data_IF_802964558090
#
_entry.id   IF_802964558090
#
_cell.length_a   1.000
_cell.length_b   1.000
_cell.length_c   1.000
_cell.angle_alpha   90.00
_cell.angle_beta   90.00
_cell.angle_gamma   90.00
#
_symmetry.space_group_name_H-M   'P 1'
#
loop_
_entity.id
_entity.type
_entity.pdbx_description
1 polymer ?
#
# COMPACT_ATOMS: atom_id res chain seq x y z
N UNK A 1 -20.41 -23.67 6.71
CA UNK A 1 -19.44 -23.67 5.79
C UNK A 1 -19.34 -22.18 5.57
N UNK A 2 -18.26 -22.05 5.40
CA UNK A 2 -18.30 -20.45 5.46
C UNK A 2 -16.94 -20.15 5.02
N UNK A 3 -16.78 -18.62 4.46
CA UNK A 3 -15.91 -17.91 3.79
C UNK A 3 -15.58 -16.90 4.64
N UNK A 4 -14.41 -16.08 5.16
CA UNK A 4 -14.34 -14.82 5.32
C UNK A 4 -12.76 -14.50 4.43
N UNK A 5 -13.06 -13.29 4.03
CA UNK A 5 -12.28 -12.76 2.96
C UNK A 5 -12.13 -11.43 2.99
N UNK A 6 -10.43 -10.94 3.36
CA UNK A 6 -10.45 -9.46 3.16
C UNK A 6 -10.24 -8.79 1.81
N UNK A 7 -10.38 -7.74 1.81
CA UNK A 7 -10.17 -6.79 0.26
C UNK A 7 -8.36 -6.79 0.25
N UNK A 8 -7.63 -7.38 -0.43
CA UNK A 8 -6.12 -7.21 -0.93
C UNK A 8 -5.80 -5.72 -0.89
N UNK A 9 -6.06 -4.90 0.43
CA UNK A 9 -5.59 -3.66 0.46
C UNK A 9 -4.55 -3.48 1.09
N UNK A 10 -3.37 -2.41 1.18
CA UNK A 10 -2.49 -2.31 2.21
C UNK A 10 -1.64 -3.97 2.18
N UNK A 11 -1.18 -4.75 0.81
CA UNK A 11 -0.79 -5.60 0.55
C UNK A 11 0.13 -5.50 -0.11
N UNK A 12 1.56 -6.53 0.45
CA UNK A 12 3.06 -6.69 -0.43
C UNK A 12 2.89 -8.02 -1.02
N UNK A 13 3.08 -7.48 -2.11
CA UNK A 13 3.65 -9.28 -2.75
C UNK A 13 5.22 -9.33 -3.17
N UNK A 14 6.01 -10.19 -3.31
CA UNK A 14 7.14 -10.38 -3.28
C UNK A 14 7.11 -11.67 -4.88
N UNK A 15 7.55 -11.11 -5.44
CA UNK A 15 7.87 -11.59 -7.08
C UNK A 15 9.62 -11.42 -7.57
N UNK A 16 10.03 -12.54 -8.06
CA UNK A 16 10.86 -12.32 -8.57
C UNK A 16 12.39 -11.39 -7.72
N UNK A 17 12.09 -11.87 -6.23
CA UNK A 17 13.12 -10.52 -5.53
C UNK A 17 12.75 -9.05 -5.28
N UNK A 18 11.65 -8.97 -5.82
CA UNK A 18 11.39 -7.56 -6.21
C UNK A 18 9.52 -7.22 -5.10
N UNK A 19 9.86 -6.25 -4.05
CA UNK A 19 8.59 -6.18 -3.70
C UNK A 19 7.69 -5.03 -4.73
N UNK A 20 6.44 -5.60 -4.64
CA UNK A 20 5.45 -4.70 -5.43
C UNK A 20 4.25 -4.64 -4.64
N UNK A 21 4.24 -3.20 -4.02
CA UNK A 21 3.31 -2.23 -2.89
C UNK A 21 2.08 -1.38 -4.11
N UNK A 22 1.14 -1.67 -3.72
CA UNK A 22 -0.13 -0.78 -4.19
C UNK A 22 -0.80 0.10 -3.62
N UNK A 23 -0.87 1.57 -3.99
CA UNK A 23 -1.56 1.99 -3.35
C UNK A 23 -2.32 3.08 -4.10
N UNK A 24 -3.44 3.77 -3.88
CA UNK A 24 -4.41 4.92 -4.94
C UNK A 24 -5.05 5.79 -3.62
N UNK A 25 -5.79 6.40 -4.66
CA UNK A 25 -7.27 7.58 -4.17
C UNK A 25 -8.10 7.30 -5.05
N UNK A 26 -8.94 7.70 -3.47
CA UNK A 26 -10.69 8.25 -4.65
C UNK A 26 -10.68 9.75 -5.26
N UNK A 27 -10.41 9.35 -6.34
CA UNK A 27 -10.98 11.12 -7.35
C UNK A 27 -12.29 11.05 -7.39
N UNK A 28 -12.95 12.09 -6.82
CA UNK A 28 -13.77 13.43 -6.52
C UNK A 28 -13.77 14.41 -7.56
N UNK A 29 -15.21 14.85 -7.78
CA UNK A 29 -14.77 15.91 -8.65
C UNK A 29 -13.62 17.34 -8.09
N UNK A 30 -13.75 17.55 -7.05
CA UNK A 30 -12.78 18.39 -6.37
C UNK A 30 -11.55 18.36 -6.21
N UNK A 31 -11.19 17.14 -6.38
CA UNK A 31 -10.20 16.18 -6.05
C UNK A 31 -8.54 17.47 -6.26
N UNK A 32 -7.37 17.44 -5.51
CA UNK A 32 -6.59 17.97 -5.65
C UNK A 32 -5.31 17.53 -6.04
N UNK A 33 -4.76 16.92 -6.98
CA UNK A 33 -3.70 15.97 -7.75
C UNK A 33 -2.52 16.23 -6.63
N UNK A 34 -1.82 17.06 -6.46
CA UNK A 34 -1.19 17.22 -5.52
C UNK A 34 -1.32 16.32 -3.67
N UNK A 35 -2.80 16.40 -3.32
CA UNK A 35 -3.38 15.73 -1.82
C UNK A 35 -3.92 14.50 -1.93
N UNK A 36 -4.10 13.87 -3.97
CA UNK A 36 -4.50 12.69 -3.49
C UNK A 36 -3.17 12.33 -3.64
N UNK A 37 -2.21 12.16 -4.27
CA UNK A 37 -0.25 12.01 -4.13
C UNK A 37 0.15 11.97 -3.34
N UNK A 38 -0.59 12.65 -2.08
CA UNK A 38 0.33 12.47 -0.59
C UNK A 38 -0.24 11.83 -0.07
N UNK A 39 -1.73 11.51 0.16
CA UNK A 39 -2.40 10.30 0.31
C UNK A 39 -2.15 8.93 0.05
N UNK A 40 -2.28 8.99 -1.43
CA UNK A 40 -1.45 7.54 -1.80
C UNK A 40 0.10 7.34 -1.20
N UNK A 41 0.85 8.25 -1.50
CA UNK A 41 2.30 8.12 -0.19
C UNK A 41 1.73 7.48 1.22
N UNK A 42 1.04 8.33 1.70
CA UNK A 42 1.22 8.31 3.39
C UNK A 42 0.03 6.83 3.44
N UNK A 43 -0.40 6.17 2.23
CA UNK A 43 -0.90 4.55 2.59
C UNK A 43 -0.65 3.69 2.29
N UNK A 44 0.52 3.96 1.49
CA UNK A 44 1.74 3.34 1.22
C UNK A 44 3.28 2.81 2.09
N UNK A 45 3.31 3.90 2.65
CA UNK A 45 3.99 4.26 3.78
C UNK A 45 4.24 3.14 4.76
N UNK A 46 3.37 3.14 5.45
CA UNK A 46 3.63 1.62 6.59
C UNK A 46 4.44 0.21 6.20
N UNK A 47 3.91 0.15 4.14
CA UNK A 47 4.04 -1.03 4.16
C UNK A 47 5.70 -1.43 3.63
N UNK A 48 6.26 0.16 3.31
CA UNK A 48 7.51 0.37 3.30
C UNK A 48 8.36 0.66 4.46
N UNK A 49 7.57 0.99 5.36
CA UNK A 49 8.54 1.10 6.80
C UNK A 49 8.79 -0.51 7.38
N UNK A 50 7.24 -1.25 7.33
CA UNK A 50 7.28 -2.30 7.60
C UNK A 50 8.55 -3.25 6.60
N UNK A 51 8.80 -3.19 5.42
CA UNK A 51 9.59 -4.18 4.76
C UNK A 51 11.07 -3.29 5.22
N UNK A 52 11.62 -2.05 5.25
CA UNK A 52 12.59 -1.45 5.86
C UNK A 52 13.03 -2.45 7.03
N UNK A 53 12.21 -2.66 7.88
CA UNK A 53 12.47 -2.54 9.22
C UNK A 53 13.11 -4.29 8.72
N UNK A 54 12.51 -5.08 8.14
CA UNK A 54 12.18 -6.59 8.35
C UNK A 54 13.65 -6.83 7.39
N UNK A 55 13.83 -6.12 6.59
CA UNK A 55 15.12 -5.94 5.43
C UNK A 55 16.55 -5.43 6.81
N UNK A 56 16.50 -4.61 7.53
CA UNK A 56 17.30 -4.43 8.40
C UNK A 56 17.22 -5.65 9.77
N UNK A 57 16.89 -7.18 9.79
CA UNK A 57 16.99 -7.43 10.25
C UNK A 57 15.98 -8.13 11.85
N UNK A 58 14.82 -6.43 11.86
CA UNK A 58 13.60 -7.20 13.19
C UNK A 58 12.72 -8.55 12.21
#
# INVERSE_FOLDING_TARGET
GDADTAIAIRTAVIQDGRLHVQAGAGIVYDSDPAKEWDETMNKGRALFHAVAQAASGL
#
